data_IF_781016033819
#
_entry.id   IF_781016033819
#
_cell.length_a   1.000
_cell.length_b   1.000
_cell.length_c   1.000
_cell.angle_alpha   90.00
_cell.angle_beta   90.00
_cell.angle_gamma   90.00
#
_symmetry.space_group_name_H-M   'P 1'
#
loop_
_entity.id
_entity.type
_entity.pdbx_description
1 polymer ?
#
# COMPACT_ATOMS: atom_id res chain seq x y z
N UNK A 1 4.91 12.16 28.02
CA UNK A 1 5.94 12.03 26.82
C UNK A 1 5.54 10.83 25.64
N UNK A 2 5.24 11.23 24.41
CA UNK A 2 4.48 10.02 23.47
C UNK A 2 5.89 9.83 22.71
N UNK A 3 5.50 8.24 22.95
CA UNK A 3 6.65 8.07 22.01
C UNK A 3 5.77 7.58 20.72
N UNK A 4 6.17 8.96 19.78
CA UNK A 4 6.47 9.13 18.49
C UNK A 4 7.50 8.22 17.80
N UNK A 5 7.45 7.17 16.96
CA UNK A 5 8.69 6.99 16.24
C UNK A 5 8.83 8.21 15.29
N UNK A 6 10.12 8.97 15.99
CA UNK A 6 10.43 10.31 15.36
C UNK A 6 10.75 9.48 13.65
N UNK A 7 9.77 10.55 12.78
CA UNK A 7 10.32 10.19 11.77
C UNK A 7 11.28 9.85 10.96
N UNK A 8 11.93 8.83 10.22
CA UNK A 8 13.05 8.18 10.09
C UNK A 8 13.54 9.69 9.33
N UNK A 9 14.41 9.51 9.37
CA UNK A 9 15.38 10.72 8.32
C UNK A 9 16.05 9.90 7.37
N UNK A 10 16.13 9.91 6.02
CA UNK A 10 16.90 9.47 4.71
C UNK A 10 17.73 8.98 5.30
N UNK A 11 18.73 9.35 5.62
CA UNK A 11 20.28 8.72 6.63
C UNK A 11 19.92 7.39 7.63
N UNK A 12 18.98 7.50 7.72
CA UNK A 12 18.78 6.59 8.38
C UNK A 12 17.82 5.15 7.86
N UNK A 13 17.86 5.25 6.73
CA UNK A 13 17.26 4.26 5.74
C UNK A 13 18.41 3.40 4.92
N UNK A 14 18.30 1.95 4.73
CA UNK A 14 19.33 1.08 4.13
C UNK A 14 19.29 1.30 2.68
N UNK A 15 20.49 1.28 2.06
CA UNK A 15 21.18 1.64 1.10
C UNK A 15 19.89 1.15 -0.17
N UNK A 16 19.49 0.13 0.15
CA UNK A 16 18.59 -0.52 -1.19
C UNK A 16 16.87 0.33 -1.07
N UNK A 17 16.76 1.24 -0.26
CA UNK A 17 15.63 2.36 0.20
C UNK A 17 15.62 3.42 -0.18
N UNK A 18 16.77 3.79 0.06
CA UNK A 18 17.76 5.35 -0.61
C UNK A 18 17.48 5.24 -1.53
N UNK A 19 17.39 4.44 -3.05
CA UNK A 19 17.24 4.42 -4.06
C UNK A 19 15.56 4.36 -4.19
N UNK A 20 15.09 3.29 -4.25
CA UNK A 20 13.43 3.60 -3.98
C UNK A 20 12.47 4.56 -3.54
N UNK A 21 13.24 5.30 -2.36
CA UNK A 21 13.08 6.44 -2.15
C UNK A 21 13.48 7.86 -2.78
N UNK A 22 14.65 7.97 -3.28
CA UNK A 22 15.14 8.69 -4.85
C UNK A 22 13.87 8.53 -5.85
N UNK A 23 13.40 7.45 -6.58
CA UNK A 23 12.59 7.49 -7.39
C UNK A 23 11.18 7.70 -7.25
N UNK A 24 11.06 7.47 -6.12
CA UNK A 24 9.57 7.74 -5.69
C UNK A 24 9.20 8.90 -5.43
N UNK A 25 10.32 10.08 -5.85
CA UNK A 25 10.19 11.33 -5.80
C UNK A 25 10.34 12.21 -4.68
N UNK A 26 11.58 11.30 -3.78
CA UNK A 26 12.13 12.31 -2.14
C UNK A 26 10.76 12.74 -1.57
N UNK A 27 9.99 12.53 -0.67
CA UNK A 27 9.20 12.66 0.02
C UNK A 27 9.60 13.28 1.13
N UNK A 28 9.12 14.26 1.49
CA UNK A 28 9.70 14.76 3.52
C UNK A 28 9.21 13.44 4.20
N UNK A 29 9.70 12.52 4.74
CA UNK A 29 9.71 11.75 5.41
C UNK A 29 9.06 12.21 7.17
N UNK A 30 9.04 13.30 7.27
CA UNK A 30 8.95 14.02 8.44
C UNK A 30 7.75 14.32 9.07
N UNK A 31 7.05 13.43 9.81
CA UNK A 31 5.56 13.41 10.18
C UNK A 31 4.95 12.13 9.33
N UNK A 32 5.54 11.39 8.40
CA UNK A 32 4.86 10.30 7.88
C UNK A 32 4.77 9.00 8.46
N UNK A 33 5.85 8.93 10.08
CA UNK A 33 6.06 7.95 10.79
C UNK A 33 4.56 7.33 11.71
N UNK A 34 4.66 6.52 12.55
CA UNK A 34 3.58 5.76 13.21
C UNK A 34 3.04 6.41 14.85
N UNK A 35 2.00 6.84 14.79
CA UNK A 35 2.17 7.22 16.26
C UNK A 35 0.53 6.29 17.03
N UNK A 36 1.36 5.89 18.13
CA UNK A 36 0.85 4.39 18.62
C UNK A 36 -0.13 4.73 20.04
N UNK A 37 -0.09 6.22 20.69
CA UNK A 37 -0.15 6.34 21.58
C UNK A 37 -1.50 7.89 21.75
N UNK A 38 -2.01 8.30 22.39
CA UNK A 38 -2.73 9.85 22.26
C UNK A 38 -3.99 9.51 22.19
N UNK A 39 -4.73 10.75 21.65
CA UNK A 39 -6.19 10.29 21.51
C UNK A 39 -6.26 9.62 20.06
N UNK A 40 -7.47 8.88 20.14
CA UNK A 40 -7.61 7.91 19.56
C UNK A 40 -7.55 8.34 17.95
N UNK A 41 -7.96 9.97 17.84
CA UNK A 41 -8.31 11.01 16.47
C UNK A 41 -6.58 10.73 15.85
N UNK A 42 -5.62 10.85 16.78
CA UNK A 42 -4.50 10.95 16.31
C UNK A 42 -3.37 9.98 16.04
N UNK A 43 -3.93 8.18 16.63
CA UNK A 43 -3.32 7.35 16.60
C UNK A 43 -3.25 6.90 15.05
N UNK A 44 -1.93 6.80 14.58
CA UNK A 44 -1.79 6.36 12.74
C UNK A 44 -0.95 5.82 12.90
N UNK A 45 -1.47 4.22 12.87
CA UNK A 45 -0.22 3.00 12.81
C UNK A 45 -0.93 2.32 11.22
N UNK A 46 0.36 1.32 10.55
CA UNK A 46 0.13 0.04 9.67
C UNK A 46 0.74 0.79 8.22
N UNK A 47 0.61 -0.41 7.61
CA UNK A 47 0.96 -0.88 6.52
C UNK A 47 0.18 0.02 5.57
N UNK A 48 0.79 0.93 4.66
CA UNK A 48 -0.19 1.99 3.92
C UNK A 48 0.45 1.85 2.26
N UNK A 49 0.22 1.48 1.04
CA UNK A 49 0.46 1.35 -0.02
C UNK A 49 1.61 2.31 -0.15
N UNK A 50 2.34 2.08 -1.39
CA UNK A 50 4.15 2.95 -1.48
C UNK A 50 5.13 2.94 -0.48
N UNK A 51 4.56 2.10 0.65
CA UNK A 51 5.43 2.01 2.09
C UNK A 51 6.80 1.12 1.22
N UNK A 52 7.89 1.53 1.93
CA UNK A 52 9.11 0.21 2.22
C UNK A 52 9.10 -0.60 3.19
N UNK A 53 8.98 -1.91 2.58
CA UNK A 53 8.56 -2.96 3.03
C UNK A 53 9.64 -3.96 3.31
N UNK A 54 10.56 -4.90 4.34
CA UNK A 54 11.27 -5.99 4.46
C UNK A 54 10.14 -7.04 4.88
N UNK A 55 10.28 -7.92 3.90
CA UNK A 55 9.42 -9.50 4.31
C UNK A 55 10.31 -10.61 4.29
N UNK A 56 10.24 -11.20 5.50
CA UNK A 56 10.83 -12.44 6.25
C UNK A 56 10.24 -13.80 5.26
N UNK A 57 10.56 -14.44 4.73
CA UNK A 57 10.12 -15.90 4.07
C UNK A 57 10.76 -17.43 4.97
N UNK A 58 9.26 -18.16 5.15
CA UNK A 58 10.10 -19.16 5.60
C UNK A 58 10.71 -19.97 4.37
N UNK A 59 12.59 -20.32 4.72
CA UNK A 59 13.42 -20.55 3.78
C UNK A 59 13.25 -21.76 3.61
N UNK A 60 11.80 -22.95 4.78
CA UNK A 60 11.99 -24.45 4.18
C UNK A 60 11.17 -24.13 2.65
N UNK A 61 10.67 -23.12 2.34
CA UNK A 61 9.40 -22.84 0.80
C UNK A 61 10.77 -22.62 -0.17
N UNK A 62 11.63 -22.09 0.40
CA UNK A 62 12.98 -21.77 -0.95
C UNK A 62 13.86 -22.83 -1.08
N UNK A 63 14.82 -22.41 -2.50
CA UNK A 63 15.76 -23.32 -2.87
C UNK A 63 17.01 -22.97 -2.10
N UNK A 64 18.16 -23.78 -1.52
CA UNK A 64 18.88 -23.60 -0.33
C UNK A 64 19.62 -22.33 -1.06
N UNK A 65 19.67 -22.28 -1.81
CA UNK A 65 20.55 -21.09 -2.55
C UNK A 65 19.99 -19.51 -2.33
N UNK A 66 19.07 -19.63 -1.81
CA UNK A 66 18.22 -18.62 -2.01
C UNK A 66 17.84 -17.71 -0.99
N UNK A 67 18.15 -16.33 -0.67
CA UNK A 67 17.99 -15.62 0.57
C UNK A 67 16.89 -15.31 1.07
N UNK A 68 15.90 -15.70 2.20
CA UNK A 68 14.58 -15.26 2.57
C UNK A 68 14.35 -13.97 2.73
N UNK A 69 14.48 -13.51 2.09
CA UNK A 69 14.00 -11.86 2.21
C UNK A 69 14.03 -11.21 1.07
N UNK A 70 12.46 -10.56 0.59
CA UNK A 70 11.97 -9.77 -0.09
C UNK A 70 11.72 -8.04 0.27
N UNK A 71 12.72 -6.98 -0.50
CA UNK A 71 12.44 -5.79 -0.19
C UNK A 71 12.24 -4.75 -1.44
N UNK A 72 11.27 -3.78 -0.51
CA UNK A 72 10.65 -3.19 -2.15
C UNK A 72 9.20 -2.43 -1.49
N UNK A 73 9.04 -1.40 -2.35
CA UNK A 73 7.57 -1.23 -1.95
C UNK A 73 6.30 -1.77 -1.81
N UNK A 74 5.59 -1.87 -1.41
CA UNK A 74 4.28 -2.44 -1.11
C UNK A 74 3.51 -1.52 -2.43
N UNK A 75 3.00 -2.58 -2.87
CA UNK A 75 1.65 -1.88 -4.41
C UNK A 75 0.55 -2.35 -4.18
N UNK A 76 0.14 -3.65 -3.28
CA UNK A 76 -0.82 -4.53 -2.70
C UNK A 76 -0.93 -5.19 -2.05
N UNK A 77 -2.25 -5.43 -1.28
CA UNK A 77 -2.60 -6.36 -0.26
C UNK A 77 -3.45 -7.11 -0.80
N UNK A 78 -3.59 -8.23 -1.03
CA UNK A 78 -4.57 -9.49 -1.68
C UNK A 78 -5.14 -10.28 -0.32
N UNK A 79 -5.96 -10.40 -0.40
CA UNK A 79 -6.53 -11.62 0.46
C UNK A 79 -5.16 -13.11 0.71
N UNK A 80 -4.64 -13.40 -0.13
CA UNK A 80 -3.54 -14.44 -0.05
C UNK A 80 -2.49 -14.27 -0.12
N UNK A 81 -2.20 -12.71 -0.87
CA UNK A 81 -0.65 -12.74 -1.13
C UNK A 81 -0.58 -11.21 -0.71
N UNK A 82 0.79 -10.78 -0.63
CA UNK A 82 1.44 -9.26 -0.80
C UNK A 82 2.25 -8.80 -1.99
N UNK A 83 1.99 -7.40 -2.41
CA UNK A 83 2.59 -7.40 -3.84
C UNK A 83 3.65 -6.11 -3.80
N UNK A 84 4.69 -6.54 -3.89
CA UNK A 84 6.10 -5.70 -3.57
C UNK A 84 6.60 -5.55 -5.13
N UNK A 85 6.98 -4.22 -5.60
CA UNK A 85 8.07 -3.74 -7.08
C UNK A 85 9.17 -3.94 -5.69
N UNK A 86 10.04 -4.92 -6.34
CA UNK A 86 11.57 -4.93 -5.65
C UNK A 86 13.00 -3.81 -5.72
N UNK A 87 13.83 -4.13 -5.33
CA UNK A 87 14.41 -3.01 -5.81
C UNK A 87 15.27 -3.23 -7.48
N UNK A 88 14.58 -4.28 -7.98
CA UNK A 88 15.30 -4.31 -9.29
C UNK A 88 14.51 -3.79 -10.40
N UNK A 89 13.00 -3.33 -9.96
CA UNK A 89 11.92 -3.06 -10.42
C UNK A 89 11.08 -4.30 -11.37
N UNK A 90 11.47 -5.40 -10.31
CA UNK A 90 10.15 -6.66 -10.61
C UNK A 90 9.29 -6.60 -9.79
N UNK A 91 7.88 -6.70 -10.31
CA UNK A 91 6.81 -7.23 -9.63
C UNK A 91 6.73 -8.59 -8.97
N UNK A 92 6.61 -8.76 -7.79
CA UNK A 92 6.76 -10.26 -6.52
C UNK A 92 5.13 -9.89 -5.87
N UNK A 93 4.69 -11.07 -6.23
CA UNK A 93 3.64 -11.56 -5.58
C UNK A 93 3.99 -12.86 -4.70
N UNK A 94 3.89 -11.96 -3.49
CA UNK A 94 4.49 -13.01 -2.39
C UNK A 94 3.07 -13.99 -1.47
N UNK A 95 2.77 -15.23 -1.79
CA UNK A 95 1.70 -15.65 -0.63
C UNK A 95 1.90 -15.41 0.85
N UNK A 96 0.59 -15.43 1.30
CA UNK A 96 1.11 -15.19 2.89
C UNK A 96 1.24 -16.07 3.43
N UNK A 97 0.56 -17.55 3.81
CA UNK A 97 1.48 -18.43 4.18
C UNK A 97 3.04 -18.94 4.41
N UNK A 98 3.46 -18.23 3.46
CA UNK A 98 5.14 -18.56 3.22
C UNK A 98 5.95 -17.32 4.15
N UNK A 99 5.09 -16.26 4.21
CA UNK A 99 5.61 -15.12 5.53
C UNK A 99 5.56 -15.34 6.45
N UNK A 100 6.68 -14.74 7.46
CA UNK A 100 7.53 -15.19 8.92
C UNK A 100 7.05 -14.05 9.36
N UNK A 101 7.81 -12.88 8.45
CA UNK A 101 7.52 -11.23 8.88
C UNK A 101 7.54 -10.24 8.35
N UNK A 102 6.51 -9.34 8.73
CA UNK A 102 6.58 -7.85 7.11
C UNK A 102 7.26 -6.69 8.42
N UNK A 103 8.31 -6.25 7.94
CA UNK A 103 9.03 -5.12 8.68
C UNK A 103 8.72 -3.70 7.91
N UNK A 104 8.41 -2.83 8.21
CA UNK A 104 8.01 -1.72 7.80
C UNK A 104 9.71 -0.84 7.40
N UNK A 105 9.83 -0.77 6.66
CA UNK A 105 11.23 0.14 6.86
C UNK A 105 10.92 1.81 6.95
N UNK A 106 10.06 2.47 6.03
CA UNK A 106 9.82 3.57 5.97
C UNK A 106 8.59 3.70 5.99
N UNK A 107 7.68 4.67 5.74
CA UNK A 107 6.34 5.12 4.98
C UNK A 107 6.73 6.71 3.84
N UNK A 108 6.43 6.32 2.90
CA UNK A 108 6.23 7.74 1.42
C UNK A 108 5.25 8.31 1.53
N UNK A 109 4.01 7.90 2.04
CA UNK A 109 2.72 8.63 2.20
C UNK A 109 1.95 9.09 3.30
N UNK A 110 1.58 9.72 2.78
CA UNK A 110 0.34 10.32 4.37
C UNK A 110 -0.72 9.22 4.56
N UNK A 111 -1.49 9.14 5.82
CA UNK A 111 -2.26 8.54 6.03
C UNK A 111 -3.20 8.80 5.23
N UNK A 112 -4.00 7.81 5.29
CA UNK A 112 -5.56 7.76 4.18
C UNK A 112 -5.60 9.07 4.37
N UNK A 113 -6.32 9.38 5.75
CA UNK A 113 -7.55 10.32 6.20
C UNK A 113 -6.33 11.95 5.97
N UNK A 114 -5.33 11.82 5.48
CA UNK A 114 -4.76 13.08 5.74
C UNK A 114 -4.03 13.39 4.00
N UNK A 115 -4.30 12.38 3.37
CA UNK A 115 -3.42 12.15 2.02
C UNK A 115 -4.94 13.08 1.04
N UNK A 116 -4.83 14.20 0.99
CA UNK A 116 -5.74 15.11 0.16
C UNK A 116 -5.40 14.25 -2.00
N UNK A 117 -5.12 13.68 -2.12
CA UNK A 117 -4.41 13.69 -3.25
C UNK A 117 -5.95 12.05 -3.55
N UNK A 118 -5.28 11.35 -2.53
CA UNK A 118 -6.20 9.78 -2.81
C UNK A 118 -7.36 10.25 -2.14
N UNK A 119 -7.88 11.05 -1.30
CA UNK A 119 -9.16 11.60 -1.50
C UNK A 119 -10.02 11.88 -2.42
N UNK A 120 -9.16 12.87 -2.77
CA UNK A 120 -9.90 13.57 -4.26
C UNK A 120 -9.85 12.30 -5.27
N UNK A 121 -8.86 11.57 -5.65
CA UNK A 121 -8.95 10.36 -6.59
C UNK A 121 -10.12 9.45 -6.38
N UNK A 122 -10.35 9.37 -5.13
CA UNK A 122 -11.49 8.30 -4.65
C UNK A 122 -12.55 8.53 -4.87
N UNK A 123 -13.22 10.58 -4.58
CA UNK A 123 -14.14 10.60 -4.82
C UNK A 123 -14.62 11.23 -6.22
N UNK A 124 -13.22 11.35 -7.59
CA UNK A 124 -13.48 11.03 -8.38
C UNK A 124 -14.09 9.79 -8.99
N UNK A 125 -13.32 8.73 -8.69
CA UNK A 125 -13.37 7.19 -9.13
C UNK A 125 -15.02 7.31 -8.69
N UNK A 126 -15.66 7.35 -7.45
CA UNK A 126 -16.98 6.95 -6.96
C UNK A 126 -17.91 7.75 -7.91
N UNK A 127 -17.31 9.01 -8.40
CA UNK A 127 -18.30 9.77 -9.09
C UNK A 127 -18.22 9.11 -10.53
N UNK A 128 -17.18 9.09 -11.51
CA UNK A 128 -17.25 8.05 -12.59
C UNK A 128 -18.02 6.58 -12.29
N UNK A 129 -17.92 6.03 -11.47
CA UNK A 129 -19.00 4.56 -11.13
C UNK A 129 -20.05 4.73 -11.34
N UNK A 130 -20.42 6.09 -10.95
CA UNK A 130 -21.82 6.61 -10.20
C UNK A 130 -22.51 7.17 -11.97
N UNK A 131 -21.86 7.21 -12.86
CA UNK A 131 -22.12 7.72 -14.10
C UNK A 131 -22.04 6.88 -14.92
N UNK A 132 -21.41 5.47 -14.80
CA UNK A 132 -21.56 4.37 -15.80
C UNK A 132 -22.97 3.61 -15.24
N UNK A 133 -22.87 3.69 -13.78
CA UNK A 133 -23.81 3.03 -13.69
C UNK A 133 -25.01 3.51 -14.24
N UNK A 134 -25.56 5.22 -14.20
CA UNK A 134 -26.84 5.59 -14.73
C UNK A 134 -27.02 5.45 -15.98
N UNK A 135 -25.63 5.47 -16.88
CA UNK A 135 -25.46 5.60 -18.29
C UNK A 135 -26.27 3.64 -18.75
N UNK A 136 -25.37 3.01 -17.43
CA UNK A 136 -26.05 1.38 -17.72
C UNK A 136 -27.88 1.07 -17.67
N UNK A 137 -28.52 2.01 -16.54
CA UNK A 137 -29.73 1.91 -16.27
C UNK A 137 -30.46 2.43 -17.70
N UNK A 138 -30.19 3.78 -17.90
CA UNK A 138 -30.85 4.63 -18.88
C UNK A 138 -30.69 3.41 -20.49
N UNK A 139 -29.46 3.06 -20.55
CA UNK A 139 -29.68 1.82 -21.61
C UNK A 139 -30.11 0.21 -21.50
N UNK A 140 -30.60 0.05 -20.19
CA UNK A 140 -31.18 -1.16 -19.78
C UNK A 140 -32.82 -1.21 -20.26
N UNK A 141 -33.10 0.08 -19.70
CA UNK A 141 -34.66 0.36 -19.56
C UNK A 141 -35.19 -0.02 -21.03
N UNK A 142 -34.57 0.01 -22.15
CA UNK A 142 -35.07 -0.34 -23.42
C UNK A 142 -35.02 -1.72 -23.91
N UNK A 143 -34.85 -2.75 -23.43
CA UNK A 143 -35.23 -4.05 -23.64
C UNK A 143 -35.61 -4.86 -22.30
N UNK A 144 -37.27 -5.56 -23.00
CA UNK A 144 -38.02 -6.48 -22.30
C UNK A 144 -38.84 -5.57 -21.23
N UNK A 145 -39.77 -5.25 -22.07
CA UNK A 145 -41.36 -5.20 -21.27
C UNK A 145 -42.48 -5.83 -22.44
N UNK A 146 -42.08 -7.21 -22.33
CA UNK A 146 -43.36 -7.82 -23.48
C UNK A 146 -43.12 -9.49 -23.54
N UNK A 147 -42.62 -9.79 -22.25
CA UNK A 147 -42.46 -11.34 -22.03
C UNK A 147 -42.95 -12.27 -21.06
N UNK A 148 -44.26 -11.76 -20.57
CA UNK A 148 -44.41 -12.29 -20.13
C UNK A 148 -46.45 -12.08 -20.16
N UNK A 149 -47.15 -12.99 -21.31
CA UNK A 149 -48.38 -12.50 -21.97
C UNK A 149 -48.57 -14.37 -22.21
#
# INVERSE_FOLDING_TARGET
MTDERRGRRVEDLPDWARRLYEEYGSPELEGLGDVFHGPLMDRKSGLRKDDLIEVLLDIRMLPEDREPWVRGMLIGTTRNAIEILDQRGDFRSVARDVIVEVRLITHLRRTYIEDRELLKFEKDDMRRRSEMHEKAEKTGEGYESSLWG
#
